data_IF_318182121294
#
_entry.id   IF_318182121294
#
_cell.length_a   1.000
_cell.length_b   1.000
_cell.length_c   1.000
_cell.angle_alpha   90.00
_cell.angle_beta   90.00
_cell.angle_gamma   90.00
#
_symmetry.space_group_name_H-M   'P 1'
#
loop_
_entity.id
_entity.type
_entity.pdbx_description
1 polymer ?
#
# COMPACT_ATOMS: atom_id res chain seq x y z
N UNK A 1 4.40 9.37 -3.14
CA UNK A 1 3.81 9.39 -1.94
C UNK A 1 2.50 9.90 -2.01
N UNK A 2 1.33 9.38 -1.89
CA UNK A 2 -0.05 10.22 -1.91
C UNK A 2 -1.11 9.83 -0.29
N UNK A 3 -1.57 10.62 -0.39
CA UNK A 3 -2.39 10.51 0.89
C UNK A 3 -3.83 10.21 0.91
N UNK A 4 -4.25 9.52 2.17
CA UNK A 4 -5.68 9.44 1.78
C UNK A 4 -6.70 10.60 3.45
N UNK A 5 -7.64 10.61 2.96
CA UNK A 5 -8.67 11.35 3.87
C UNK A 5 -8.65 12.72 4.07
N UNK A 6 -8.84 13.60 5.05
CA UNK A 6 -8.45 14.65 4.46
C UNK A 6 -7.43 15.86 4.27
N UNK A 7 -6.64 15.00 4.08
CA UNK A 7 -5.18 15.76 2.87
C UNK A 7 -5.29 15.18 1.72
N UNK A 8 -5.98 13.86 1.38
CA UNK A 8 -6.32 13.59 0.08
C UNK A 8 -7.64 13.60 -0.68
N UNK A 9 -7.34 13.60 -1.76
CA UNK A 9 -8.53 13.57 -2.64
C UNK A 9 -9.58 13.62 -2.45
N UNK A 10 -9.75 12.79 -1.73
CA UNK A 10 -11.41 12.22 -0.74
C UNK A 10 -11.76 13.63 0.27
N UNK A 11 -10.82 14.64 0.48
CA UNK A 11 -11.14 15.57 1.73
C UNK A 11 -11.80 14.71 2.90
N UNK A 12 -12.05 13.70 3.43
CA UNK A 12 -11.93 12.92 4.41
C UNK A 12 -13.03 12.61 4.25
N UNK A 13 -13.72 12.33 3.14
CA UNK A 13 -15.09 11.89 2.99
C UNK A 13 -15.29 10.76 2.68
N UNK A 14 -14.39 10.12 2.60
CA UNK A 14 -14.41 8.61 2.12
C UNK A 14 -14.19 8.19 0.73
N UNK A 15 -13.90 6.68 -0.18
CA UNK A 15 -13.58 6.92 -1.41
C UNK A 15 -12.91 5.29 -1.54
N UNK A 16 -13.26 4.99 -3.06
CA UNK A 16 -12.44 3.75 -3.75
C UNK A 16 -11.60 4.46 -4.21
N UNK A 17 -10.11 3.79 -3.43
CA UNK A 17 -8.52 4.08 -4.26
C UNK A 17 -8.18 2.92 -4.84
N UNK A 18 -7.87 2.96 -6.17
CA UNK A 18 -7.41 2.68 -6.52
C UNK A 18 -5.94 2.39 -6.81
N UNK A 19 -5.00 1.54 -6.70
CA UNK A 19 -3.79 1.53 -6.61
C UNK A 19 -3.23 0.81 -7.83
N UNK A 20 -2.49 1.72 -9.04
CA UNK A 20 -2.15 1.20 -10.35
C UNK A 20 -0.54 0.95 -10.15
N UNK A 21 0.03 -0.30 -10.35
CA UNK A 21 1.48 -0.90 -10.61
C UNK A 21 2.03 0.25 -11.89
N UNK A 22 3.32 0.38 -11.69
CA UNK A 22 4.11 1.32 -12.69
C UNK A 22 3.69 0.10 -14.07
N UNK A 23 3.66 1.15 -15.14
CA UNK A 23 3.50 1.21 -16.26
C UNK A 23 2.11 0.35 -16.74
N UNK A 24 1.24 0.49 -15.82
CA UNK A 24 -0.19 0.00 -16.53
C UNK A 24 -0.89 0.97 -17.10
N UNK A 25 -1.43 -0.53 -18.33
CA UNK A 25 -1.98 0.24 -19.63
C UNK A 25 -3.36 -0.24 -19.73
N UNK A 26 -3.99 -0.83 -18.48
CA UNK A 26 -5.18 -1.35 -18.78
C UNK A 26 -6.23 0.07 -18.40
N UNK A 27 -7.65 -0.27 -18.71
CA UNK A 27 -8.56 0.63 -18.54
C UNK A 27 -8.93 1.21 -17.30
N UNK A 28 -9.11 1.91 -16.31
CA UNK A 28 -9.25 2.50 -15.72
C UNK A 28 -11.06 2.49 -15.33
N UNK A 29 -11.71 1.54 -14.45
CA UNK A 29 -12.82 2.08 -14.28
C UNK A 29 -13.27 3.04 -13.39
N UNK A 30 -14.53 3.88 -13.97
CA UNK A 30 -14.88 4.92 -13.15
C UNK A 30 -15.58 4.97 -11.91
N UNK A 31 -15.61 6.45 -10.99
CA UNK A 31 -15.77 5.58 -9.39
C UNK A 31 -14.66 5.62 -8.92
N UNK A 32 -13.25 5.58 -9.35
CA UNK A 32 -11.84 5.37 -8.33
C UNK A 32 -11.12 6.29 -8.19
N UNK A 33 -10.30 6.89 -6.94
CA UNK A 33 -9.40 7.68 -6.70
C UNK A 33 -8.02 6.83 -6.80
N UNK A 34 -7.50 7.22 -8.25
CA UNK A 34 -6.20 6.72 -9.04
C UNK A 34 -5.29 7.22 -8.30
N UNK A 35 -4.30 6.36 -7.96
CA UNK A 35 -3.13 6.45 -7.24
C UNK A 35 -2.51 5.47 -8.06
N UNK A 36 -1.10 6.23 -8.42
CA UNK A 36 -0.17 5.55 -9.60
C UNK A 36 1.29 5.25 -8.49
N UNK A 37 1.58 4.08 -8.34
CA UNK A 37 2.90 3.41 -8.23
C UNK A 37 4.09 3.73 -9.02
N UNK A 38 5.15 4.34 -8.38
CA UNK A 38 6.17 4.10 -8.99
C UNK A 38 7.47 2.35 -8.48
N UNK A 39 6.31 1.85 -7.67
CA UNK A 39 7.11 0.78 -7.49
C UNK A 39 6.08 -0.58 -7.61
N UNK A 40 6.48 -1.44 -8.29
CA UNK A 40 5.35 -2.98 -7.55
C UNK A 40 5.08 -3.36 -6.16
N UNK A 41 5.89 -2.98 -5.52
CA UNK A 41 5.57 -3.54 -3.78
C UNK A 41 5.25 -1.83 -3.27
N UNK A 42 4.60 -2.03 -2.18
CA UNK A 42 3.85 -0.44 -1.14
C UNK A 42 3.61 -0.86 -0.08
N UNK A 43 3.51 -0.24 0.66
CA UNK A 43 2.83 -0.23 2.40
C UNK A 43 1.40 0.96 1.90
N UNK A 44 0.51 0.50 2.87
CA UNK A 44 -0.13 2.02 3.31
C UNK A 44 -0.78 2.17 4.22
N UNK A 45 0.19 3.16 5.22
CA UNK A 45 -0.40 3.22 6.78
C UNK A 45 -1.56 3.95 7.40
N UNK A 46 -2.64 3.23 7.44
CA UNK A 46 -3.57 4.06 7.54
C UNK A 46 -4.31 4.28 9.48
N UNK A 47 -4.37 5.81 9.75
CA UNK A 47 -4.30 5.81 10.74
C UNK A 47 -6.02 6.68 10.84
N UNK A 48 -6.55 6.10 12.45
CA UNK A 48 -7.67 7.00 12.90
C UNK A 48 -7.15 7.36 13.89
N UNK A 49 -7.60 9.22 13.73
CA UNK A 49 -7.67 10.02 14.67
C UNK A 49 -7.96 9.47 15.99
N UNK A 50 -7.94 10.25 16.80
CA UNK A 50 -8.53 9.76 18.36
C UNK A 50 -9.25 11.45 18.77
N UNK A 51 -9.92 11.47 19.25
CA UNK A 51 -10.71 12.68 19.56
C UNK A 51 -10.69 12.85 21.57
N UNK A 52 -10.64 11.69 21.88
CA UNK A 52 -10.49 11.95 23.77
C UNK A 52 -9.88 11.10 24.51
N UNK A 53 -8.93 10.14 23.19
CA UNK A 53 -8.44 8.75 23.60
C UNK A 53 -9.20 7.86 24.62
N UNK A 54 -10.32 7.78 24.84
CA UNK A 54 -11.16 7.35 25.79
C UNK A 54 -11.36 6.01 25.08
N UNK A 55 -11.86 4.44 26.23
CA UNK A 55 -12.22 3.31 25.70
C UNK A 55 -12.98 3.16 24.16
N UNK A 56 -14.13 4.03 24.46
CA UNK A 56 -15.76 4.60 23.29
C UNK A 56 -14.93 5.06 21.99
N UNK A 57 -13.77 5.99 22.38
CA UNK A 57 -13.59 6.56 20.90
C UNK A 57 -12.35 5.73 20.36
N UNK A 58 -11.52 5.03 20.94
CA UNK A 58 -10.61 3.83 20.45
C UNK A 58 -11.72 2.59 19.73
N UNK A 59 -12.45 2.33 20.91
CA UNK A 59 -13.25 1.43 19.89
C UNK A 59 -14.23 2.00 18.54
N UNK A 60 -14.14 2.45 18.67
CA UNK A 60 -15.27 3.44 17.30
C UNK A 60 -13.62 3.74 16.14
N UNK A 61 -12.53 3.97 16.98
CA UNK A 61 -11.64 3.62 15.73
C UNK A 61 -11.26 2.47 14.90
N UNK A 62 -11.28 1.64 16.14
CA UNK A 62 -11.17 0.34 15.60
C UNK A 62 -12.30 -0.45 14.83
N UNK A 63 -13.74 0.34 15.16
CA UNK A 63 -14.35 -0.49 13.98
C UNK A 63 -15.03 0.29 12.49
N UNK A 64 -14.33 1.79 13.32
CA UNK A 64 -14.26 2.67 11.61
C UNK A 64 -12.97 1.56 10.71
N UNK A 65 -11.65 1.24 11.27
CA UNK A 65 -10.63 0.75 10.94
C UNK A 65 -11.12 -1.07 9.65
N UNK A 66 -11.47 -1.67 10.68
CA UNK A 66 -12.60 -2.63 10.85
C UNK A 66 -13.54 -3.01 9.05
N UNK A 67 -13.86 -1.49 8.71
CA UNK A 67 -14.59 -0.72 7.25
C UNK A 67 -13.94 -0.80 6.48
N UNK A 68 -12.57 -1.29 6.31
CA UNK A 68 -11.28 -1.39 5.80
C UNK A 68 -11.75 -2.34 4.76
N UNK A 69 -11.97 -2.46 3.32
CA UNK A 69 -11.79 -3.07 2.62
C UNK A 69 -10.49 -3.03 1.36
N UNK A 70 -10.03 -4.35 1.63
CA UNK A 70 -8.35 -4.17 0.06
C UNK A 70 -8.65 -5.61 -0.69
N UNK A 71 -8.52 -5.25 -2.05
CA UNK A 71 -9.20 -6.47 -3.23
C UNK A 71 -8.59 -6.33 -4.24
N UNK A 72 -8.12 -7.33 -5.30
CA UNK A 72 -7.67 -6.75 -6.00
C UNK A 72 -9.16 -6.42 -6.94
N UNK A 73 -8.88 -5.79 -8.10
CA UNK A 73 -9.81 -5.06 -8.85
C UNK A 73 -10.59 -5.81 -9.88
N UNK A 74 -10.03 -7.15 -10.16
CA UNK A 74 -10.71 -8.48 -10.51
C UNK A 74 -12.02 -9.13 -9.38
N UNK A 75 -11.93 -8.68 -8.53
CA UNK A 75 -12.91 -9.19 -7.29
C UNK A 75 -13.95 -7.73 -6.78
N UNK A 76 -13.72 -6.82 -7.42
CA UNK A 76 -14.54 -5.62 -6.88
C UNK A 76 -16.17 -5.69 -7.05
N UNK A 77 -16.62 -6.63 -8.11
CA UNK A 77 -17.97 -7.11 -7.80
C UNK A 77 -18.53 -7.39 -6.97
N UNK A 78 -17.68 -8.85 -6.09
CA UNK A 78 -18.07 -9.29 -5.71
C UNK A 78 -16.63 -9.44 -4.19
N UNK A 79 -16.41 -8.10 -3.02
CA UNK A 79 -15.07 -8.09 -2.42
C UNK A 79 -15.14 -9.08 -1.60
N UNK A 80 -13.83 -10.10 -1.92
CA UNK A 80 -13.88 -11.05 -0.05
C UNK A 80 -13.95 -10.11 1.07
N UNK A 81 -14.14 -11.35 2.00
CA UNK A 81 -13.69 -10.47 3.29
C UNK A 81 -12.06 -10.37 3.74
N UNK A 82 -11.82 -8.77 4.06
CA UNK A 82 -10.72 -8.44 4.64
C UNK A 82 -10.32 -9.13 5.89
N UNK A 83 -9.42 -9.93 6.01
CA UNK A 83 -8.84 -10.50 7.56
C UNK A 83 -8.13 -9.57 8.03
N UNK A 84 -8.21 -9.58 9.47
CA UNK A 84 -7.77 -8.57 10.12
C UNK A 84 -6.89 -9.29 11.35
N UNK A 85 -5.73 -8.89 11.26
CA UNK A 85 -4.36 -9.85 12.18
C UNK A 85 -4.15 -8.27 13.54
N UNK A 86 -4.46 -8.89 14.65
CA UNK A 86 -4.01 -7.91 15.80
C UNK A 86 -2.40 -8.45 15.80
N UNK A 87 -1.70 -7.54 15.93
CA UNK A 87 0.06 -7.48 15.70
C UNK A 87 0.56 -6.70 17.20
N UNK A 88 -0.76 -6.85 18.44
CA UNK A 88 0.22 -5.82 19.57
C UNK A 88 0.52 -7.77 20.46
N UNK A 89 0.06 -8.34 20.23
CA UNK A 89 0.79 -9.26 21.08
C UNK A 89 2.36 -10.14 20.17
N UNK A 90 2.52 -9.76 19.36
CA UNK A 90 3.35 -9.39 18.07
C UNK A 90 5.07 -9.39 18.51
N UNK A 91 5.98 -9.60 18.93
CA UNK A 91 7.26 -8.86 18.80
C UNK A 91 7.91 -8.57 17.92
N UNK A 92 7.77 -7.17 17.24
CA UNK A 92 8.48 -6.95 16.14
C UNK A 92 9.79 -6.62 16.34
N UNK A 93 10.74 -7.58 15.89
CA UNK A 93 12.16 -7.06 15.49
C UNK A 93 11.93 -5.80 14.40
N UNK A 94 12.48 -4.87 14.00
CA UNK A 94 12.75 -4.06 13.08
C UNK A 94 14.50 -3.85 13.14
N UNK A 95 15.20 -4.60 13.98
CA UNK A 95 16.68 -4.87 13.72
C UNK A 95 16.93 -4.91 12.10
N UNK A 96 17.41 -4.48 10.88
CA UNK A 96 18.04 -4.82 9.94
C UNK A 96 19.72 -5.39 10.32
N UNK A 97 19.22 -6.68 9.84
CA UNK A 97 20.42 -7.65 10.28
C UNK A 97 21.14 -7.92 8.47
N UNK A 98 22.72 -7.56 9.10
CA UNK A 98 23.58 -7.40 7.79
C UNK A 98 24.25 -8.47 7.56
N UNK A 99 23.88 -9.42 7.21
CA UNK A 99 23.61 -11.21 6.91
C UNK A 99 23.37 -11.42 5.57
N UNK A 100 23.96 -12.46 5.10
CA UNK A 100 23.43 -12.92 3.81
C UNK A 100 22.38 -12.78 3.55
N UNK A 101 21.31 -13.11 4.25
CA UNK A 101 20.05 -13.26 3.69
C UNK A 101 19.53 -11.30 3.39
N UNK A 102 20.08 -10.57 4.54
CA UNK A 102 20.11 -8.98 3.81
C UNK A 102 20.23 -8.77 2.33
N UNK A 103 21.31 -9.52 1.95
CA UNK A 103 21.55 -9.06 0.75
C UNK A 103 21.36 -9.76 -0.50
N UNK A 104 20.85 -11.07 -0.02
CA UNK A 104 19.45 -11.62 -0.94
C UNK A 104 18.21 -11.26 -1.16
N UNK A 105 18.20 -10.84 -0.04
CA UNK A 105 16.25 -10.14 0.24
C UNK A 105 16.86 -8.54 -0.88
N UNK A 106 17.72 -7.84 -0.84
CA UNK A 106 17.86 -6.79 -1.34
C UNK A 106 18.04 -7.03 -2.88
N UNK A 107 19.00 -8.08 -3.09
CA UNK A 107 18.68 -8.90 -4.58
C UNK A 107 17.73 -9.01 -5.14
N UNK A 108 16.62 -9.53 -4.49
CA UNK A 108 15.24 -9.80 -5.22
C UNK A 108 14.44 -8.52 -5.05
N UNK A 109 14.36 -7.41 -4.42
CA UNK A 109 13.41 -6.21 -4.42
C UNK A 109 14.61 -5.28 -6.09
N UNK A 110 15.62 -5.34 -6.08
CA UNK A 110 16.30 -4.84 -7.19
C UNK A 110 15.69 -5.24 -8.31
N UNK A 111 15.52 -6.85 -8.18
CA UNK A 111 15.29 -7.41 -9.62
C UNK A 111 13.76 -7.23 -9.37
N UNK A 112 13.00 -7.67 -8.54
CA UNK A 112 11.46 -6.98 -8.82
C UNK A 112 10.42 -6.03 -9.42
N UNK A 113 11.78 -4.77 -8.49
CA UNK A 113 11.11 -3.42 -8.63
C UNK A 113 12.12 -2.71 -9.98
N UNK A 114 11.04 -1.74 -10.81
CA UNK A 114 11.32 -0.94 -12.11
C UNK A 114 12.12 0.07 -10.82
N UNK A 115 13.04 0.34 -12.29
CA UNK A 115 14.48 0.96 -12.24
C UNK A 115 13.68 2.86 -12.58
N UNK A 116 13.66 3.48 -10.91
CA UNK A 116 13.26 4.78 -11.20
C UNK A 116 14.48 5.96 -11.77
N UNK A 117 14.28 6.57 -12.90
CA UNK A 117 14.87 7.70 -13.15
C UNK A 117 16.00 8.28 -12.03
N UNK A 118 15.04 9.01 -10.76
CA UNK A 118 15.48 9.72 -9.69
C UNK A 118 17.25 8.69 -9.06
N UNK A 119 16.90 7.09 -9.33
CA UNK A 119 17.40 6.77 -8.28
C UNK A 119 18.69 6.17 -9.35
N UNK A 120 18.75 6.27 -10.56
CA UNK A 120 20.42 6.07 -11.46
C UNK A 120 20.97 7.67 -11.58
N UNK A 121 22.26 7.39 -11.15
CA UNK A 121 23.24 8.67 -12.10
C UNK A 121 23.43 8.32 -13.14
N UNK A 122 22.65 8.87 -14.27
CA UNK A 122 22.63 8.47 -15.41
C UNK A 122 22.94 6.83 -16.27
N UNK A 123 22.42 6.22 -16.79
CA UNK A 123 22.74 5.34 -18.22
C UNK A 123 22.27 4.09 -17.93
N UNK A 124 21.15 3.63 -18.50
CA UNK A 124 20.43 2.58 -19.23
C UNK A 124 18.91 2.03 -18.45
N UNK A 125 18.27 2.05 -19.50
CA UNK A 125 16.66 1.66 -19.28
C UNK A 125 16.97 0.16 -19.36
N UNK A 126 16.73 -0.23 -18.23
CA UNK A 126 16.05 -2.11 -17.59
C UNK A 126 14.93 -1.50 -17.11
N UNK A 127 13.65 -1.93 -17.80
CA UNK A 127 12.49 -2.18 -17.29
C UNK A 127 12.04 -3.66 -17.10
N UNK A 128 12.11 -4.34 -15.70
CA UNK A 128 11.33 -5.20 -15.73
C UNK A 128 9.79 -4.96 -15.79
N UNK A 129 8.75 -5.73 -15.94
CA UNK A 129 7.47 -6.09 -16.00
C UNK A 129 7.42 -6.65 -14.59
N UNK A 130 6.74 -5.75 -13.61
CA UNK A 130 6.28 -5.89 -12.38
C UNK A 130 5.71 -7.74 -12.81
N UNK A 131 6.19 -8.68 -12.21
CA UNK A 131 5.99 -10.74 -12.28
C UNK A 131 4.73 -10.61 -11.55
N UNK A 132 3.45 -10.30 -11.99
CA UNK A 132 2.50 -10.75 -11.24
C UNK A 132 1.07 -10.05 -11.55
N UNK A 133 -0.20 -10.81 -12.47
CA UNK A 133 -0.72 -10.94 -13.35
C UNK A 133 -1.98 -11.99 -12.23
#
# INVERSE_FOLDING_TARGET
>A
MADVGPDGEDNGKGGKYLVLPPGFKGDVPDGYIVLRSDTCAGHAPLRSNLISHSDADVAKANDYGKGTKVYPLSAAASPPATMFSDARPVLFDSTIRYDVKFFENLNRVVRDEPWIDRDLPSRRRWQPACSGQ
#
